data_IF_532122543349
#
_entry.id   IF_532122543349
#
_cell.length_a   1.000
_cell.length_b   1.000
_cell.length_c   1.000
_cell.angle_alpha   90.00
_cell.angle_beta   90.00
_cell.angle_gamma   90.00
#
_symmetry.space_group_name_H-M   'P 1'
#
loop_
_entity.id
_entity.type
_entity.pdbx_description
1 polymer ?
#
# COMPACT_ATOMS: atom_id res chain seq x y z
N UNK A 1 -19.95 8.40 -23.12
CA UNK A 1 -18.86 7.79 -22.04
C UNK A 1 -19.52 7.54 -21.07
N UNK A 2 -19.95 6.38 -20.20
CA UNK A 2 -20.33 5.47 -19.50
C UNK A 2 -19.23 5.53 -18.40
N UNK A 3 -19.74 5.96 -17.60
CA UNK A 3 -18.56 6.22 -15.16
C UNK A 3 -18.22 4.56 -15.16
N UNK A 4 -19.11 3.86 -15.73
CA UNK A 4 -18.72 2.17 -14.87
C UNK A 4 -17.64 1.83 -16.31
N UNK A 5 -17.38 2.38 -17.71
CA UNK A 5 -16.23 2.10 -18.42
C UNK A 5 -14.73 2.82 -17.58
N UNK A 6 -15.18 4.17 -17.39
CA UNK A 6 -14.04 5.10 -16.85
C UNK A 6 -13.79 4.56 -15.60
N UNK A 7 -14.12 3.40 -14.76
CA UNK A 7 -13.61 3.24 -13.70
C UNK A 7 -12.95 1.88 -13.98
N UNK A 8 -13.50 1.30 -14.54
CA UNK A 8 -12.50 -0.05 -15.35
C UNK A 8 -11.54 0.41 -15.90
N UNK A 9 -11.37 1.43 -16.88
CA UNK A 9 -9.91 1.34 -17.39
C UNK A 9 -9.04 1.71 -16.22
N UNK A 10 -9.44 2.95 -15.50
CA UNK A 10 -8.67 3.28 -14.09
C UNK A 10 -8.08 1.75 -13.35
N UNK A 11 -8.89 1.17 -13.46
CA UNK A 11 -8.86 -0.55 -12.41
C UNK A 11 -7.91 -0.88 -13.22
N UNK A 12 -8.02 -1.34 -14.97
CA UNK A 12 -7.58 -1.96 -15.72
C UNK A 12 -5.95 -1.34 -15.80
N UNK A 13 -5.50 0.09 -15.53
CA UNK A 13 -4.42 0.83 -15.97
C UNK A 13 -3.65 0.17 -14.45
N UNK A 14 -4.09 0.02 -13.14
CA UNK A 14 -2.95 -0.10 -12.31
C UNK A 14 -3.00 -1.51 -12.04
N UNK A 15 -3.32 -2.81 -12.40
CA UNK A 15 -3.38 -4.19 -12.41
C UNK A 15 -1.74 -4.66 -12.85
N UNK A 16 -1.24 -3.85 -14.28
CA UNK A 16 -0.20 -4.12 -14.36
C UNK A 16 1.10 -3.74 -13.00
N UNK A 17 1.03 -2.53 -12.79
CA UNK A 17 1.58 -1.87 -11.64
C UNK A 17 1.53 -3.40 -10.82
N UNK A 18 0.35 -3.40 -10.09
CA UNK A 18 0.86 -4.50 -8.98
C UNK A 18 1.44 -5.92 -9.07
N UNK A 19 1.16 -6.25 -10.64
CA UNK A 19 1.74 -7.47 -10.75
C UNK A 19 3.46 -7.19 -11.49
N UNK A 20 4.16 -6.01 -11.47
CA UNK A 20 5.35 -5.39 -11.78
C UNK A 20 5.74 -5.32 -9.98
N UNK A 21 4.92 -4.55 -9.25
CA UNK A 21 5.75 -4.74 -7.80
C UNK A 21 5.61 -5.76 -7.26
N UNK A 22 4.74 -6.69 -7.58
CA UNK A 22 4.81 -8.48 -7.35
C UNK A 22 5.84 -9.24 -7.66
N UNK A 23 6.41 -8.52 -8.95
CA UNK A 23 7.87 -9.64 -9.20
C UNK A 23 9.00 -8.66 -8.86
N UNK A 24 9.04 -7.63 -8.72
CA UNK A 24 10.08 -6.72 -7.80
C UNK A 24 10.24 -7.35 -6.16
N UNK A 25 9.43 -7.24 -5.51
CA UNK A 25 9.27 -8.16 -4.22
C UNK A 25 9.83 -9.47 -4.25
N UNK A 26 9.70 -10.24 -5.31
CA UNK A 26 10.22 -11.80 -5.40
C UNK A 26 11.76 -12.04 -5.31
N UNK A 27 11.92 -10.76 -7.03
CA UNK A 27 13.37 -10.46 -6.62
C UNK A 27 14.62 -9.68 -5.59
N UNK A 28 13.44 -8.39 -4.56
CA UNK A 28 14.29 -8.54 -3.66
C UNK A 28 14.60 -9.51 -2.29
N UNK A 29 13.47 -10.50 -2.00
CA UNK A 29 12.87 -11.37 -1.64
C UNK A 29 14.51 -12.62 -1.63
N UNK A 30 14.54 -12.76 -2.97
CA UNK A 30 15.98 -13.63 -3.36
C UNK A 30 16.97 -13.00 -3.00
N UNK A 31 17.21 -11.51 -3.17
CA UNK A 31 18.31 -11.20 -2.68
C UNK A 31 18.77 -11.12 -1.18
N UNK A 32 17.55 -10.78 -0.49
CA UNK A 32 18.19 -11.06 1.16
C UNK A 32 18.62 -12.32 1.43
N UNK A 33 17.69 -13.48 0.89
CA UNK A 33 18.30 -14.79 0.67
C UNK A 33 19.53 -15.03 0.50
N UNK A 34 19.97 -14.75 -0.94
CA UNK A 34 21.44 -14.40 -1.08
C UNK A 34 22.52 -13.87 -0.15
N UNK A 35 21.87 -12.62 -0.02
CA UNK A 35 23.07 -11.95 0.91
C UNK A 35 23.18 -12.63 2.90
N UNK A 36 21.58 -13.73 2.96
CA UNK A 36 22.03 -14.26 4.09
C UNK A 36 22.36 -15.64 4.25
N UNK A 37 22.41 -15.73 3.01
CA UNK A 37 23.65 -17.03 2.47
C UNK A 37 25.08 -16.73 2.46
N UNK A 38 25.02 -15.65 1.89
CA UNK A 38 26.69 -15.51 1.93
C UNK A 38 26.80 -14.93 3.21
N UNK A 39 26.39 -14.28 4.51
CA UNK A 39 26.76 -13.94 5.74
C UNK A 39 26.95 -15.64 6.47
N UNK A 40 26.42 -16.16 6.25
CA UNK A 40 26.23 -17.60 6.80
C UNK A 40 27.89 -18.47 6.14
N UNK A 41 27.98 -18.47 5.02
CA UNK A 41 29.15 -18.52 4.45
C UNK A 41 30.31 -17.71 5.33
N UNK A 42 30.27 -16.62 5.18
CA UNK A 42 31.58 -16.12 6.16
C UNK A 42 31.58 -16.82 7.69
N UNK A 43 30.58 -16.37 8.35
CA UNK A 43 30.71 -16.91 9.78
C UNK A 43 31.33 -18.36 9.69
N UNK A 44 30.77 -19.24 9.01
CA UNK A 44 31.32 -20.81 8.99
C UNK A 44 32.58 -20.59 8.12
N UNK A 45 33.08 -19.61 7.95
CA UNK A 45 34.36 -19.57 7.32
C UNK A 45 35.81 -18.78 8.35
N UNK A 46 35.00 -18.21 8.91
CA UNK A 46 36.00 -17.03 9.92
C UNK A 46 36.54 -18.04 11.52
N UNK A 47 36.39 -19.12 11.68
CA UNK A 47 36.76 -19.98 12.29
C UNK A 47 37.64 -20.87 11.86
N UNK A 48 38.17 -20.70 10.85
CA UNK A 48 39.35 -21.93 10.31
C UNK A 48 40.61 -21.14 9.24
N UNK A 49 40.78 -20.28 8.98
CA UNK A 49 41.22 -19.50 8.54
C UNK A 49 41.81 -17.80 9.10
N UNK A 50 42.79 -17.67 9.27
CA UNK A 50 43.37 -16.39 10.07
C UNK A 50 42.99 -15.24 9.57
N UNK A 51 42.28 -14.92 8.12
CA UNK A 51 42.64 -13.84 7.39
C UNK A 51 41.09 -12.74 8.11
N UNK A 52 41.01 -12.06 8.41
CA UNK A 52 39.78 -11.08 8.92
C UNK A 52 39.57 -10.69 7.72
N UNK A 53 38.31 -10.71 6.94
CA UNK A 53 38.01 -10.08 5.99
C UNK A 53 37.30 -9.17 6.48
N UNK A 54 37.70 -7.63 5.94
CA UNK A 54 37.40 -6.49 6.33
C UNK A 54 36.12 -6.22 6.40
N UNK A 55 35.68 -5.95 7.31
CA UNK A 55 34.16 -5.76 8.29
C UNK A 55 33.02 -5.09 7.30
N UNK A 56 32.31 -5.94 6.42
CA UNK A 56 31.89 -6.07 4.84
C UNK A 56 30.26 -5.87 5.73
N UNK A 57 29.41 -4.71 6.28
CA UNK A 57 28.15 -4.61 6.61
C UNK A 57 27.71 -5.15 5.82
N UNK A 58 27.11 -6.52 5.82
CA UNK A 58 25.85 -7.38 4.97
C UNK A 58 24.51 -6.90 5.37
N UNK A 59 24.54 -6.48 7.12
CA UNK A 59 23.33 -5.84 7.68
C UNK A 59 22.72 -4.69 7.01
N UNK A 60 23.11 -4.09 7.00
CA UNK A 60 22.71 -2.06 6.34
C UNK A 60 21.79 -2.37 4.76
N UNK A 61 22.35 -3.56 3.99
CA UNK A 61 21.45 -3.73 2.61
C UNK A 61 20.20 -4.81 3.14
N UNK A 62 20.67 -4.86 4.20
CA UNK A 62 18.76 -6.69 4.41
C UNK A 62 18.29 -5.64 4.86
N UNK A 63 18.60 -4.63 5.91
CA UNK A 63 17.48 -3.39 6.61
C UNK A 63 16.89 -2.76 5.60
N UNK A 64 17.87 -2.12 4.67
CA UNK A 64 17.25 -1.51 3.04
C UNK A 64 16.15 -2.18 2.77
N UNK A 65 16.23 -3.61 2.39
CA UNK A 65 15.37 -4.51 1.72
C UNK A 65 14.24 -4.63 2.53
N UNK A 66 14.35 -4.81 3.59
CA UNK A 66 12.87 -4.80 4.05
C UNK A 66 12.03 -3.88 4.62
N UNK A 67 12.95 -3.01 4.33
CA UNK A 67 11.81 -1.51 4.48
C UNK A 67 11.37 -1.29 3.18
N UNK A 68 12.25 -1.01 1.88
CA UNK A 68 11.68 -1.30 0.55
C UNK A 68 10.48 -2.57 0.60
N UNK A 69 10.40 -4.52 0.97
CA UNK A 69 9.75 -4.70 0.92
C UNK A 69 8.68 -4.18 1.49
N UNK A 70 8.37 -3.65 2.69
CA UNK A 70 6.96 -3.21 3.64
C UNK A 70 6.10 -2.25 2.67
N UNK A 71 7.48 -0.96 2.22
CA UNK A 71 6.27 -0.06 1.42
C UNK A 71 5.85 -0.63 -0.06
N UNK A 72 7.01 -1.65 -0.50
CA UNK A 72 6.12 -2.03 -1.70
C UNK A 72 4.57 -2.97 -1.12
N UNK A 73 4.67 -3.85 -0.27
CA UNK A 73 3.45 -4.32 -0.08
C UNK A 73 2.22 -3.27 0.17
N UNK A 74 2.52 -2.75 1.02
CA UNK A 74 1.93 -1.02 1.08
C UNK A 74 0.99 -1.04 -0.08
N UNK A 75 1.91 -0.42 -0.96
CA UNK A 75 2.18 0.06 -2.86
C UNK A 75 0.41 -1.44 -3.41
N UNK A 76 1.24 -2.63 -3.41
CA UNK A 76 0.73 -3.89 -4.01
C UNK A 76 -0.72 -4.04 -3.58
N UNK A 77 -0.92 -3.57 -2.44
CA UNK A 77 -2.87 -4.16 -1.85
C UNK A 77 -3.10 -2.26 -2.12
N UNK A 78 -2.44 -1.32 -2.63
CA UNK A 78 -3.32 -0.25 -3.05
C UNK A 78 -3.82 -0.20 -4.67
N UNK A 79 -2.97 -0.96 -5.31
CA UNK A 79 -2.67 -1.20 -6.95
C UNK A 79 -3.48 -2.73 -6.94
N UNK A 80 -3.90 -3.28 -5.94
CA UNK A 80 -4.29 -5.01 -6.42
C UNK A 80 -6.23 -4.48 -6.11
N UNK A 81 -6.45 -3.32 -5.42
CA UNK A 81 -7.78 -3.25 -5.15
C UNK A 81 -8.77 -3.14 -6.66
N UNK A 82 -9.71 -3.71 -6.42
CA UNK A 82 -10.86 -3.71 -7.32
C UNK A 82 -11.95 -2.65 -7.35
N UNK A 83 -11.78 -1.53 -6.52
CA UNK A 83 -12.63 -0.71 -6.06
C UNK A 83 -11.91 0.89 -6.04
N UNK A 84 -12.72 1.95 -6.69
CA UNK A 84 -12.15 3.08 -6.00
C UNK A 84 -12.68 4.02 -5.15
N UNK A 85 -11.25 4.10 -4.03
CA UNK A 85 -11.84 4.58 -3.44
C UNK A 85 -11.92 5.44 -3.51
N UNK A 86 -12.96 6.60 -2.76
CA UNK A 86 -12.92 7.79 -2.93
C UNK A 86 -13.04 8.95 -1.58
N UNK A 87 -12.51 10.05 -0.97
CA UNK A 87 -11.99 10.68 -0.11
C UNK A 87 -11.93 11.97 0.00
N UNK A 88 -13.51 12.22 0.65
CA UNK A 88 -13.95 13.41 0.49
C UNK A 88 -13.88 14.47 1.80
N UNK A 89 -12.65 15.62 1.49
CA UNK A 89 -12.12 16.17 2.64
C UNK A 89 -12.80 17.49 2.75
N UNK A 90 -12.93 18.08 4.08
CA UNK A 90 -13.41 19.77 3.79
C UNK A 90 -14.23 19.94 5.17
N UNK A 91 -14.40 21.01 5.12
CA UNK A 91 -15.08 22.04 6.72
C UNK A 91 -16.29 21.70 6.77
N UNK A 92 -16.90 21.67 8.02
CA UNK A 92 -18.37 21.39 8.13
C UNK A 92 -19.13 22.36 7.65
N UNK A 93 -20.65 21.88 7.02
CA UNK A 93 -21.28 22.20 6.36
C UNK A 93 -20.96 23.17 4.91
N UNK A 94 -19.72 21.86 4.03
CA UNK A 94 -19.86 21.93 2.88
C UNK A 94 -20.11 21.07 1.68
N UNK A 95 -20.90 20.82 2.29
CA UNK A 95 -21.93 19.51 1.04
C UNK A 95 -21.21 18.52 1.49
N UNK A 96 -20.57 17.60 2.49
CA UNK A 96 -19.61 16.76 1.94
C UNK A 96 -21.11 15.19 2.15
N UNK A 97 -21.38 15.34 3.53
CA UNK A 97 -22.59 14.50 3.29
C UNK A 97 -23.37 14.49 1.86
N UNK A 98 -24.28 15.53 1.92
CA UNK A 98 -25.01 15.65 0.42
C UNK A 98 -24.44 15.11 -1.13
N UNK A 99 -22.86 15.31 -1.11
CA UNK A 99 -22.32 15.21 -2.09
C UNK A 99 -22.02 13.16 -2.08
N UNK A 100 -21.77 12.57 -0.79
CA UNK A 100 -21.69 11.45 -0.69
C UNK A 100 -23.22 10.70 -0.70
N UNK A 101 -24.22 11.27 -0.47
CA UNK A 101 -25.53 10.89 -0.56
C UNK A 101 -26.13 10.88 -2.07
N UNK A 102 -25.55 11.83 -2.96
CA UNK A 102 -25.85 11.59 -4.23
C UNK A 102 -25.06 10.99 -5.25
N UNK A 103 -24.01 10.45 -4.90
CA UNK A 103 -23.13 9.42 -5.33
C UNK A 103 -23.40 8.29 -4.91
N UNK A 104 -24.06 7.77 -3.68
CA UNK A 104 -24.02 6.22 -3.05
C UNK A 104 -25.69 6.08 -3.51
N UNK A 105 -25.75 7.38 -3.22
CA UNK A 105 -27.54 6.99 -3.01
C UNK A 105 -28.08 6.52 -1.88
N UNK A 106 -27.37 6.59 -0.71
CA UNK A 106 -27.21 6.38 1.02
C UNK A 106 -27.98 8.06 1.19
N UNK A 107 -28.85 7.35 2.04
CA UNK A 107 -29.99 8.19 2.81
C UNK A 107 -29.42 9.23 3.87
N UNK A 108 -30.24 10.28 4.67
CA UNK A 108 -29.49 10.88 5.47
C UNK A 108 -29.92 10.62 6.71
N UNK A 109 -30.64 9.16 6.61
CA UNK A 109 -30.38 8.59 7.58
C UNK A 109 -29.04 7.69 8.10
N UNK A 110 -28.40 7.36 6.88
CA UNK A 110 -27.26 6.66 6.89
C UNK A 110 -26.14 7.76 6.94
N UNK A 111 -25.72 9.00 6.02
CA UNK A 111 -25.32 10.02 6.29
C UNK A 111 -25.74 11.18 6.44
N UNK A 112 -25.99 11.48 7.53
CA UNK A 112 -26.70 12.56 8.47
C UNK A 112 -25.72 14.12 7.30
N UNK A 113 -26.68 14.83 6.72
CA UNK A 113 -26.61 16.61 6.27
C UNK A 113 -27.06 17.35 6.88
N UNK A 114 -27.84 17.71 8.43
CA UNK A 114 -28.56 18.35 8.63
C UNK A 114 -27.72 19.32 9.58
N UNK A 115 -28.09 20.73 10.32
CA UNK A 115 -27.46 21.44 10.86
C UNK A 115 -26.81 21.25 12.49
N UNK A 116 -27.06 20.06 12.82
CA UNK A 116 -27.18 19.70 14.28
C UNK A 116 -25.95 19.41 14.23
N UNK A 117 -25.01 20.13 15.10
CA UNK A 117 -23.89 19.35 15.75
C UNK A 117 -22.58 18.09 15.06
N UNK A 118 -21.58 19.20 14.72
CA UNK A 118 -20.28 18.39 13.67
C UNK A 118 -20.80 16.89 13.21
N UNK A 119 -21.44 16.77 12.28
CA UNK A 119 -22.20 15.73 11.96
C UNK A 119 -21.44 14.22 10.82
N UNK A 120 -20.05 14.52 11.07
CA UNK A 120 -19.19 13.83 10.51
C UNK A 120 -17.81 13.72 11.28
N UNK A 121 -17.39 13.44 12.68
CA UNK A 121 -16.22 13.47 13.30
C UNK A 121 -15.65 12.08 13.20
N UNK A 122 -16.13 11.61 12.26
CA UNK A 122 -16.07 9.62 12.51
C UNK A 122 -15.72 9.37 10.74
N UNK A 123 -15.23 8.64 10.76
CA UNK A 123 -14.53 8.24 9.78
C UNK A 123 -16.08 7.23 8.82
N UNK A 124 -16.81 7.60 8.21
CA UNK A 124 -17.69 6.78 7.21
C UNK A 124 -16.71 5.86 6.49
N UNK A 125 -17.53 4.53 6.30
CA UNK A 125 -16.97 4.01 4.92
C UNK A 125 -18.08 3.26 4.33
N UNK A 126 -18.77 3.51 2.89
CA UNK A 126 -19.63 2.88 2.25
C UNK A 126 -18.95 1.57 1.16
N UNK A 127 -19.63 0.93 1.32
CA UNK A 127 -19.00 -0.27 0.56
C UNK A 127 -20.16 -0.61 -0.29
N UNK A 128 -20.00 -1.01 -1.48
CA UNK A 128 -20.99 -1.56 -2.58
C UNK A 128 -20.54 -3.48 -2.90
#
# INVERSE_FOLDING_TARGET
MNRINTIAKIIQQRRPLADKIGAVEENLKQLAAAIGELEHQRTGLGSSQGMILPELDLTSPVLQINRELDALAKLRVRFSRDTLNLGVVGRARQGKSRLLQSLTGVTAAEIPDGDRQHCTGVRSTIHH
#
